data_IF_018540716636
#
_entry.id   IF_018540716636
#
_cell.length_a   1.000
_cell.length_b   1.000
_cell.length_c   1.000
_cell.angle_alpha   90.00
_cell.angle_beta   90.00
_cell.angle_gamma   90.00
#
_symmetry.space_group_name_H-M   'P 1'
#
loop_
_entity.id
_entity.type
_entity.pdbx_description
1 polymer ?
#
# COMPACT_ATOMS: atom_id res chain seq x y z
N UNK A 1 -15.64 -9.40 19.04
CA UNK A 1 -15.19 -10.45 18.23
C UNK A 1 -13.27 -10.12 18.69
N UNK A 2 -12.81 -11.52 18.50
CA UNK A 2 -11.39 -11.70 18.63
C UNK A 2 -10.58 -11.79 17.36
N UNK A 3 -9.83 -10.53 17.14
CA UNK A 3 -9.25 -10.31 15.70
C UNK A 3 -8.06 -10.23 15.41
N UNK A 4 -7.05 -10.53 14.67
CA UNK A 4 -5.84 -10.55 14.08
C UNK A 4 -5.51 -9.74 13.13
N UNK A 5 -4.73 -8.67 13.20
CA UNK A 5 -4.65 -7.56 12.22
C UNK A 5 -3.44 -7.49 11.81
N UNK A 6 -3.38 -7.40 10.20
CA UNK A 6 -2.44 -7.86 9.49
C UNK A 6 -2.12 -6.21 8.79
N UNK A 7 -1.34 -5.23 9.05
CA UNK A 7 -0.81 -4.14 8.05
C UNK A 7 -0.02 -3.65 8.18
N UNK A 8 -0.38 -1.71 8.13
CA UNK A 8 0.27 -0.84 7.99
C UNK A 8 0.00 0.77 9.03
N UNK A 9 0.83 2.09 8.59
CA UNK A 9 -0.02 3.31 9.22
C UNK A 9 -1.16 3.25 7.86
N UNK A 10 -1.40 2.93 6.72
CA UNK A 10 -2.18 3.33 5.66
C UNK A 10 -3.17 2.93 6.07
N UNK A 11 -3.24 1.86 6.79
CA UNK A 11 -5.17 1.50 7.37
C UNK A 11 -5.49 2.04 8.57
N UNK A 12 -4.58 2.71 9.50
CA UNK A 12 -4.64 3.33 10.95
C UNK A 12 -6.22 3.40 11.37
N UNK A 13 -6.73 3.68 10.74
CA UNK A 13 -8.17 4.31 11.02
C UNK A 13 -8.91 3.23 11.10
N UNK A 14 -8.95 1.98 10.34
CA UNK A 14 -9.44 0.52 10.37
C UNK A 14 -8.98 0.09 11.82
N UNK A 15 -7.88 0.03 11.96
CA UNK A 15 -7.26 -0.59 13.03
C UNK A 15 -7.82 -0.62 14.70
N UNK A 16 -7.87 1.48 14.25
CA UNK A 16 -8.31 2.01 15.43
C UNK A 16 -9.87 1.82 15.61
N UNK A 17 -10.66 1.75 15.23
CA UNK A 17 -12.27 1.02 14.87
C UNK A 17 -12.07 -0.41 15.54
N UNK A 18 -11.33 -1.20 15.13
CA UNK A 18 -11.30 -2.34 15.73
C UNK A 18 -10.70 -2.51 16.63
N UNK A 19 -10.10 -1.97 17.50
CA UNK A 19 -9.62 -1.38 19.25
C UNK A 19 -11.03 -1.19 19.89
N UNK A 20 -11.75 -0.31 19.36
CA UNK A 20 -12.67 0.43 20.21
C UNK A 20 -13.60 -0.30 20.31
N UNK A 21 -14.46 -1.39 19.40
CA UNK A 21 -15.38 -2.43 19.10
C UNK A 21 -14.97 -3.85 19.34
N UNK A 22 -13.90 -4.11 19.42
CA UNK A 22 -13.48 -5.66 19.22
C UNK A 22 -11.90 -5.54 19.89
N UNK A 23 -11.84 -7.15 20.52
CA UNK A 23 -10.70 -7.75 20.96
C UNK A 23 -9.26 -7.84 20.06
N UNK A 24 -8.61 -7.44 19.82
CA UNK A 24 -7.07 -7.51 18.72
C UNK A 24 -6.05 -8.47 19.43
N UNK A 25 -6.12 -9.15 19.20
CA UNK A 25 -5.45 -10.69 19.84
C UNK A 25 -3.65 -10.31 19.39
N UNK A 26 -3.51 -10.23 17.87
CA UNK A 26 -2.51 -9.83 17.43
C UNK A 26 -1.99 -8.53 16.22
N UNK A 27 -0.99 -8.00 16.51
CA UNK A 27 -0.35 -6.97 14.94
C UNK A 27 0.67 -8.17 14.72
N UNK A 28 0.17 -8.10 13.02
CA UNK A 28 1.18 -8.67 12.43
C UNK A 28 1.39 -7.29 11.10
N UNK A 29 2.96 -7.02 11.06
CA UNK A 29 2.90 -5.87 10.62
C UNK A 29 4.80 -6.11 9.87
N UNK A 30 5.10 -5.15 9.12
CA UNK A 30 6.61 -4.92 8.55
C UNK A 30 7.70 -4.28 9.14
N UNK A 31 8.63 -4.56 8.92
CA UNK A 31 9.75 -2.87 8.97
C UNK A 31 9.80 -2.09 7.80
N UNK A 32 9.82 -1.17 8.25
CA UNK A 32 9.87 0.02 7.75
C UNK A 32 11.48 0.34 7.14
N UNK A 33 11.92 -0.07 6.20
CA UNK A 33 13.56 -0.20 5.86
C UNK A 33 13.92 0.96 5.65
N UNK A 34 13.57 2.21 6.22
CA UNK A 34 13.72 3.89 5.81
C UNK A 34 14.08 4.38 7.20
N UNK A 35 15.44 4.38 7.20
CA UNK A 35 16.01 4.97 8.35
C UNK A 35 15.78 6.33 8.75
N UNK A 36 14.80 6.99 8.30
CA UNK A 36 14.37 8.30 8.59
C UNK A 36 12.97 8.30 9.68
N UNK A 37 12.70 7.03 9.42
CA UNK A 37 11.06 7.08 10.40
C UNK A 37 11.65 5.84 11.34
N UNK A 38 11.10 6.50 12.60
CA UNK A 38 11.16 6.15 13.70
C UNK A 38 10.36 4.64 14.39
N UNK A 39 8.93 4.23 14.01
CA UNK A 39 7.98 3.72 14.02
C UNK A 39 6.80 3.95 13.54
N UNK A 40 6.20 2.92 12.90
CA UNK A 40 4.77 3.10 12.43
C UNK A 40 3.76 3.19 13.51
N UNK A 41 3.00 4.41 13.76
CA UNK A 41 1.75 4.79 14.56
C UNK A 41 0.95 3.66 15.39
N UNK A 42 0.99 2.39 14.36
CA UNK A 42 0.13 1.99 14.74
C UNK A 42 1.39 0.39 15.53
N UNK A 43 1.94 0.51 15.09
CA UNK A 43 3.32 -0.33 16.07
C UNK A 43 3.08 0.50 17.38
N UNK A 44 3.30 1.48 17.69
CA UNK A 44 3.39 2.70 18.96
C UNK A 44 1.20 2.47 19.38
N UNK A 45 0.47 2.24 19.08
CA UNK A 45 -0.17 2.11 19.30
C UNK A 45 -0.89 0.27 20.32
N UNK A 46 -0.65 -0.30 19.19
CA UNK A 46 -0.25 -1.77 19.79
C UNK A 46 0.65 -2.34 21.24
N UNK A 47 1.38 -1.67 21.20
CA UNK A 47 2.48 -1.47 22.16
C UNK A 47 1.99 -0.56 23.66
N UNK A 48 1.42 0.67 23.50
CA UNK A 48 0.18 0.87 24.36
C UNK A 48 -0.46 0.41 25.13
N UNK A 49 -1.05 -0.34 24.74
CA UNK A 49 -2.15 -1.11 24.99
C UNK A 49 -2.00 -3.06 25.18
N UNK A 50 -0.75 -3.37 25.20
CA UNK A 50 -0.28 -4.71 25.00
C UNK A 50 -0.39 -5.40 24.20
N UNK A 51 -0.73 -5.04 22.98
CA UNK A 51 -0.79 -6.60 22.23
C UNK A 51 0.56 -6.64 21.48
N UNK A 52 0.48 -7.98 21.48
CA UNK A 52 1.69 -8.67 20.70
C UNK A 52 1.43 -8.09 19.30
N UNK A 53 3.23 -8.04 19.35
CA UNK A 53 3.12 -7.09 17.49
C UNK A 53 4.61 -8.30 16.97
N UNK A 54 4.27 -8.60 15.89
CA UNK A 54 4.73 -9.26 14.88
C UNK A 54 5.32 -9.04 13.50
N UNK A 55 6.76 -9.22 13.21
CA UNK A 55 7.12 -8.45 12.28
C UNK A 55 7.51 -9.84 11.02
N UNK A 56 7.50 -10.96 11.57
CA UNK A 56 7.78 -12.65 11.06
C UNK A 56 6.54 -13.04 10.26
N UNK A 57 6.40 -13.57 8.96
CA UNK A 57 5.12 -14.25 8.74
C UNK A 57 4.77 -15.03 9.51
N UNK A 58 3.51 -14.87 9.19
CA UNK A 58 2.74 -16.09 9.84
C UNK A 58 2.63 -17.13 9.48
N UNK A 59 2.74 -18.46 10.22
CA UNK A 59 2.70 -19.71 9.50
C UNK A 59 1.55 -20.51 9.50
N UNK A 60 0.99 -21.24 8.49
CA UNK A 60 -0.19 -22.22 8.44
C UNK A 60 -0.36 -22.95 9.73
N UNK A 61 0.46 -23.37 10.47
CA UNK A 61 0.45 -23.93 12.22
C UNK A 61 0.27 -22.85 13.20
N UNK A 62 0.56 -21.35 12.74
CA UNK A 62 0.31 -20.20 13.77
C UNK A 62 -1.38 -20.10 13.23
N UNK A 63 -1.80 -19.58 12.17
CA UNK A 63 -3.13 -19.81 11.51
C UNK A 63 -3.81 -20.46 12.00
N UNK A 64 -3.92 -22.52 11.77
CA UNK A 64 -4.52 -22.54 12.94
C UNK A 64 -5.36 -22.79 14.30
N UNK A 65 -3.65 -22.36 14.92
CA UNK A 65 -3.58 -22.19 16.46
C UNK A 65 -4.74 -21.24 16.76
N UNK A 66 -4.71 -19.38 16.11
CA UNK A 66 -5.30 -18.54 16.26
C UNK A 66 -6.91 -19.32 16.64
N UNK A 67 -6.97 -19.72 15.40
CA UNK A 67 -8.68 -20.18 14.71
C UNK A 67 -8.97 -21.38 16.16
N UNK A 68 -8.64 -22.87 16.29
CA UNK A 68 -8.36 -23.92 16.91
C UNK A 68 -8.34 -23.34 18.76
N UNK A 69 -7.44 -22.71 18.86
CA UNK A 69 -7.14 -22.73 20.51
C UNK A 69 -7.34 -21.10 21.09
N UNK A 70 -7.17 -20.07 20.35
CA UNK A 70 -7.39 -18.60 20.88
C UNK A 70 -8.68 -18.32 20.56
N UNK A 71 -9.17 -19.18 20.00
CA UNK A 71 -10.46 -18.35 19.50
C UNK A 71 -10.76 -16.72 18.83
N UNK A 72 -9.82 -17.25 17.38
CA UNK A 72 -10.37 -15.84 16.70
C UNK A 72 -11.17 -16.11 16.17
N UNK A 73 -11.82 -14.90 15.64
CA UNK A 73 -13.51 -15.17 14.69
C UNK A 73 -12.81 -14.49 13.25
N UNK A 74 -11.78 -13.63 12.95
CA UNK A 74 -11.43 -12.77 12.24
C UNK A 74 -9.67 -12.92 11.94
N UNK A 75 -9.64 -13.08 10.63
CA UNK A 75 -8.38 -12.27 10.25
C UNK A 75 -8.29 -10.71 9.67
N UNK A 76 -7.74 -9.65 9.93
CA UNK A 76 -8.31 -8.53 9.04
C UNK A 76 -7.23 -8.08 8.40
N UNK A 77 -6.85 -7.89 7.12
CA UNK A 77 -5.55 -7.68 6.62
C UNK A 77 -5.75 -5.84 5.67
N UNK A 78 -4.64 -5.24 5.94
CA UNK A 78 -5.13 -3.75 5.00
C UNK A 78 -3.77 -3.19 5.27
N UNK A 79 -3.35 -3.56 3.58
CA UNK A 79 -1.53 -2.76 3.37
C UNK A 79 -0.64 -3.59 3.95
N UNK A 80 -0.66 -4.89 3.82
CA UNK A 80 0.46 -6.02 4.42
C UNK A 80 1.16 -6.29 3.50
N UNK A 81 2.53 -6.47 3.43
CA UNK A 81 3.44 -6.64 2.49
C UNK A 81 3.55 -7.93 2.00
N UNK A 82 3.14 -9.00 2.95
CA UNK A 82 3.52 -10.31 2.74
C UNK A 82 1.61 -11.08 2.12
N UNK A 83 2.06 -11.92 1.73
CA UNK A 83 1.19 -13.17 1.02
C UNK A 83 0.89 -14.44 2.33
N UNK A 84 -0.22 -14.59 3.02
CA UNK A 84 -0.58 -15.65 3.73
C UNK A 84 -0.62 -16.49 3.32
N UNK A 85 0.05 -17.92 3.43
CA UNK A 85 0.04 -19.18 3.25
C UNK A 85 -1.19 -19.85 3.97
N UNK A 86 -2.37 -19.47 3.62
CA UNK A 86 -3.21 -20.28 4.19
C UNK A 86 -3.46 -22.37 5.01
N UNK A 87 -3.71 -22.75 5.53
CA UNK A 87 -3.94 -24.26 5.84
C UNK A 87 -5.07 -24.34 4.87
N UNK A 88 -4.89 -26.04 4.28
CA UNK A 88 -5.82 -26.32 3.48
C UNK A 88 -6.65 -26.91 4.00
N UNK A 89 -7.15 -27.27 5.25
CA UNK A 89 -8.15 -27.46 5.72
C UNK A 89 -8.07 -26.72 7.21
N UNK A 90 -8.93 -25.33 6.98
CA UNK A 90 -9.18 -24.75 8.34
C UNK A 90 -10.69 -24.76 8.45
N UNK A 91 -11.41 -25.20 8.90
CA UNK A 91 -13.26 -24.68 8.81
C UNK A 91 -13.47 -23.60 10.53
N UNK A 92 -13.81 -22.57 9.32
CA UNK A 92 -14.00 -21.44 10.15
C UNK A 92 -13.51 -20.09 10.37
N UNK A 93 -12.57 -20.78 9.24
CA UNK A 93 -11.45 -19.84 8.70
C UNK A 93 -12.32 -18.34 8.22
N UNK A 94 -12.18 -17.39 8.35
CA UNK A 94 -12.46 -16.49 8.04
C UNK A 94 -11.53 -14.88 7.93
N UNK A 95 -11.10 -14.47 7.09
CA UNK A 95 -10.11 -13.35 6.28
C UNK A 95 -11.15 -12.42 5.38
N UNK A 96 -10.47 -11.58 5.87
CA UNK A 96 -10.67 -9.96 4.90
C UNK A 96 -9.84 -9.47 4.81
N UNK A 97 -9.62 -9.21 3.58
CA UNK A 97 -8.63 -8.26 2.97
C UNK A 97 -8.85 -6.83 2.75
N UNK A 98 -8.50 -5.45 2.78
CA UNK A 98 -8.82 -4.60 2.28
C UNK A 98 -7.30 -3.93 0.98
N UNK A 99 -8.25 -3.70 0.04
CA UNK A 99 -7.63 -3.87 -1.32
C UNK A 99 -7.38 -2.52 -2.03
N UNK A 100 -6.96 -1.70 -2.73
CA UNK A 100 -6.59 -0.76 -3.22
C UNK A 100 -7.06 -0.40 -4.50
N UNK A 101 -7.96 -1.34 -4.86
CA UNK A 101 -8.24 -0.81 -5.99
C UNK A 101 -10.31 -1.38 -6.42
N UNK A 102 -10.61 -1.47 -7.59
CA UNK A 102 -12.11 -2.42 -7.87
C UNK A 102 -11.75 -3.20 -8.08
N UNK A 103 -11.38 -4.36 -7.44
CA UNK A 103 -11.28 -5.77 -8.01
C UNK A 103 -12.16 -6.26 -8.91
N UNK A 104 -12.51 -7.33 -9.92
CA UNK A 104 -11.29 -7.74 -10.16
C UNK A 104 -9.91 -7.26 -10.46
N UNK A 105 -10.26 -5.84 -11.17
CA UNK A 105 -9.03 -5.18 -11.48
C UNK A 105 -7.96 -4.76 -10.50
N UNK A 106 -6.78 -4.42 -11.16
CA UNK A 106 -5.61 -4.37 -10.47
C UNK A 106 -4.98 -5.34 -8.87
N UNK A 107 -5.64 -6.33 -9.11
CA UNK A 107 -5.15 -7.76 -8.41
C UNK A 107 -3.46 -7.67 -8.43
N UNK A 108 -3.20 -7.49 -6.95
CA UNK A 108 -1.46 -7.00 -7.18
C UNK A 108 -1.04 -6.32 -5.90
N UNK A 109 0.52 -6.14 -5.56
CA UNK A 109 0.75 -5.30 -4.74
C UNK A 109 0.71 -3.74 -5.45
N UNK A 110 0.41 -3.43 -6.47
CA UNK A 110 0.78 -2.27 -7.04
C UNK A 110 -0.79 -1.49 -7.61
N UNK A 111 -1.56 -1.78 -6.77
CA UNK A 111 -3.21 -1.22 -7.34
C UNK A 111 -2.97 -0.19 -7.91
N UNK A 112 -2.73 1.50 -7.24
CA UNK A 112 -2.76 2.51 -7.65
C UNK A 112 -1.66 2.64 -8.50
N UNK A 113 -0.75 2.01 -8.46
CA UNK A 113 0.35 3.23 -9.51
C UNK A 113 0.20 2.48 -10.47
N UNK A 114 -0.29 0.84 -10.62
CA UNK A 114 -1.19 0.51 -11.98
C UNK A 114 -2.55 0.97 -12.88
N UNK A 115 -3.07 1.58 -11.69
CA UNK A 115 -4.28 2.39 -12.28
C UNK A 115 -4.44 4.06 -12.74
N UNK A 116 -2.58 4.84 -12.10
CA UNK A 116 -2.61 5.60 -12.71
C UNK A 116 -1.59 5.25 -14.16
N UNK A 117 -0.96 3.99 -14.15
CA UNK A 117 -0.12 3.89 -15.39
C UNK A 117 -0.93 3.66 -16.26
N UNK A 118 -2.13 3.33 -16.17
CA UNK A 118 -3.59 2.84 -17.19
C UNK A 118 -3.93 4.34 -17.54
N UNK A 119 -3.72 5.44 -16.98
CA UNK A 119 -4.62 6.43 -17.05
C UNK A 119 -6.36 5.95 -16.85
N UNK A 120 -6.83 5.38 -15.84
CA UNK A 120 -7.71 4.86 -15.91
C UNK A 120 -9.21 6.12 -14.42
N UNK A 121 -9.77 6.42 -15.61
CA UNK A 121 -10.64 7.63 -14.43
C UNK A 121 -11.24 7.21 -13.47
N UNK A 122 -11.22 5.86 -13.31
CA UNK A 122 -11.95 5.66 -12.08
C UNK A 122 -10.94 4.40 -10.92
N UNK A 123 -10.80 4.46 -9.67
CA UNK A 123 -9.86 3.16 -9.17
C UNK A 123 -11.13 3.15 -8.05
N UNK A 124 -10.41 2.23 -6.50
CA UNK A 124 -10.91 2.70 -5.89
C UNK A 124 -11.13 1.83 -4.52
N UNK A 125 -11.20 0.94 -3.44
CA UNK A 125 -11.50 0.29 -2.40
C UNK A 125 -12.17 -1.03 -2.40
N UNK A 126 -11.46 -2.38 -2.22
CA UNK A 126 -12.68 -3.35 -1.79
C UNK A 126 -12.30 -4.30 -0.46
N UNK A 127 -13.59 -4.67 0.39
CA UNK A 127 -13.37 -5.63 1.01
C UNK A 127 -13.95 -6.98 0.55
N UNK A 128 -12.63 -7.93 0.56
CA UNK A 128 -12.93 -8.92 0.07
C UNK A 128 -12.57 -10.28 0.83
N UNK A 129 -13.22 -11.40 0.78
CA UNK A 129 -12.52 -12.56 1.50
C UNK A 129 -11.08 -12.99 1.04
N UNK A 130 -10.50 -13.42 2.19
CA UNK A 130 -8.97 -14.25 2.05
C UNK A 130 -9.28 -15.30 1.79
N UNK A 131 -8.33 -15.88 0.61
CA UNK A 131 -8.55 -17.14 -0.11
C UNK A 131 -7.37 -17.48 -0.39
N UNK A 132 -7.34 -18.78 -1.30
CA UNK A 132 -5.77 -19.50 -1.55
C UNK A 132 -5.09 -18.87 -2.76
N UNK A 133 -6.23 -17.67 -3.74
CA UNK A 133 -6.07 -17.39 -4.87
C UNK A 133 -5.61 -15.91 -4.64
N UNK A 134 -4.26 -15.23 -4.72
CA UNK A 134 -4.31 -13.62 -3.92
C UNK A 134 -5.47 -12.50 -4.75
N UNK A 135 -6.11 -11.86 -3.80
CA UNK A 135 -6.82 -10.84 -4.12
C UNK A 135 -7.87 -11.73 -4.94
N UNK A 136 -8.42 -13.15 -5.10
CA UNK A 136 -9.30 -13.68 -5.30
C UNK A 136 -10.44 -14.02 -4.70
N UNK A 137 -10.90 -13.40 -3.65
CA UNK A 137 -11.86 -14.13 -2.76
C UNK A 137 -13.44 -13.06 -3.05
N UNK A 138 -14.12 -13.57 -2.60
CA UNK A 138 -15.79 -13.17 -2.91
C UNK A 138 -15.44 -11.41 -2.22
N UNK A 139 -16.20 -11.00 -3.08
CA UNK A 139 -15.78 -9.45 -2.67
C UNK A 139 -17.37 -9.07 -1.63
N UNK A 140 -17.20 -8.14 -0.41
CA UNK A 140 -17.58 -8.05 0.53
C UNK A 140 -18.22 -6.39 0.17
N UNK A 141 -17.57 -5.41 0.27
CA UNK A 141 -18.11 -4.25 -0.21
C UNK A 141 -16.74 -3.75 -1.02
N UNK A 142 -17.12 -2.68 -1.86
CA UNK A 142 -16.56 -1.73 -2.41
C UNK A 142 -17.02 -0.03 -2.63
N UNK A 143 -16.09 0.97 -2.81
CA UNK A 143 -16.39 1.81 -2.75
C UNK A 143 -15.15 2.43 -3.89
N UNK A 144 -15.97 3.37 -4.82
CA UNK A 144 -15.29 3.96 -6.32
C UNK A 144 -14.81 5.09 -5.85
N UNK A 145 -13.82 5.48 -6.59
CA UNK A 145 -12.66 6.43 -6.19
C UNK A 145 -12.42 7.32 -7.58
N UNK A 146 -12.37 8.50 -7.80
CA UNK A 146 -12.64 9.01 -9.49
C UNK A 146 -10.87 10.04 -9.13
N UNK A 147 -10.69 9.30 -10.69
CA UNK A 147 -8.92 9.53 -10.16
C UNK A 147 -9.39 10.91 -11.66
N UNK A 148 -9.66 12.18 -11.13
CA UNK A 148 -9.51 13.25 -12.30
C UNK A 148 -8.90 14.62 -11.93
N UNK A 149 -8.49 14.78 -12.56
CA UNK A 149 -7.16 16.18 -12.52
C UNK A 149 -6.13 15.96 -12.02
N UNK A 150 -5.57 16.41 -10.68
CA UNK A 150 -4.39 16.30 -10.97
C UNK A 150 -3.87 15.53 -9.65
N UNK A 151 -4.85 14.37 -9.51
CA UNK A 151 -4.39 13.58 -8.56
C UNK A 151 -3.71 13.03 -8.37
N UNK A 152 -3.12 12.76 -7.19
CA UNK A 152 -1.56 11.97 -7.29
C UNK A 152 -1.98 10.30 -6.55
N UNK A 153 -1.01 9.60 -6.77
CA UNK A 153 -0.93 8.39 -5.99
C UNK A 153 -1.71 8.30 -4.48
N UNK A 154 -0.58 9.72 -3.86
CA UNK A 154 -0.86 9.30 -2.20
C UNK A 154 -2.00 9.96 -2.08
N UNK A 155 -2.88 11.04 -2.39
CA UNK A 155 -4.25 11.51 -2.84
C UNK A 155 -5.34 10.50 -2.96
N UNK A 156 -5.15 8.91 -3.52
CA UNK A 156 -5.86 8.20 -3.88
C UNK A 156 -5.50 7.27 -2.63
N UNK A 157 -4.70 6.64 -2.13
CA UNK A 157 -4.06 6.10 -0.72
C UNK A 157 -5.20 6.69 0.47
N UNK A 158 -5.32 7.99 0.54
CA UNK A 158 -5.72 8.84 1.94
C UNK A 158 -7.31 8.36 1.23
N UNK A 159 -7.83 8.35 -0.13
CA UNK A 159 -9.22 7.98 0.28
C UNK A 159 -9.46 6.83 -0.08
N UNK A 160 -8.49 6.30 -0.42
CA UNK A 160 -8.64 4.70 0.15
C UNK A 160 -8.94 4.42 1.49
N UNK A 161 -8.24 4.95 2.29
CA UNK A 161 -8.71 4.60 3.82
C UNK A 161 -9.33 5.41 4.31
N UNK A 162 -9.70 6.33 4.11
CA UNK A 162 -10.92 7.24 4.45
C UNK A 162 -12.40 5.78 4.12
N UNK A 163 -12.54 5.44 3.16
CA UNK A 163 -13.32 4.75 2.90
C UNK A 163 -13.51 3.59 3.26
N UNK A 164 -12.67 2.88 3.42
CA UNK A 164 -12.16 1.45 3.83
C UNK A 164 -12.45 1.76 5.40
N UNK A 165 -12.43 2.89 6.14
CA UNK A 165 -12.89 3.11 7.82
C UNK A 165 -14.31 2.99 7.63
N UNK A 166 -15.42 3.76 6.87
CA UNK A 166 -16.84 3.30 6.71
C UNK A 166 -17.17 1.81 6.02
N UNK A 167 -16.07 1.00 5.65
CA UNK A 167 -16.75 0.44 5.25
C UNK A 167 -16.34 -0.54 6.26
N UNK A 168 -15.14 -0.48 7.11
CA UNK A 168 -14.93 -1.86 8.27
C UNK A 168 -16.39 -1.88 8.94
N UNK A 169 -16.74 -0.84 9.45
CA UNK A 169 -17.92 -0.66 10.50
C UNK A 169 -19.10 -1.62 10.14
N UNK A 170 -19.65 -0.69 8.90
CA UNK A 170 -20.89 -1.40 7.85
C UNK A 170 -20.90 -3.41 8.12
N UNK A 171 -19.04 -3.44 7.23
CA UNK A 171 -18.73 -5.08 7.16
C UNK A 171 -18.75 -6.00 8.11
N UNK A 172 -18.25 -4.92 9.12
CA UNK A 172 -18.01 -6.00 10.50
C UNK A 172 -19.05 -6.27 11.41
N UNK A 173 -20.15 -4.87 11.70
CA UNK A 173 -21.56 -4.80 12.06
C UNK A 173 -22.62 -5.82 11.51
N UNK A 174 -22.56 -6.10 10.24
CA UNK A 174 -23.39 -7.28 9.47
C UNK A 174 -22.47 -8.45 8.74
N UNK A 175 -21.39 -9.29 9.24
CA UNK A 175 -20.16 -9.82 9.23
C UNK A 175 -21.11 -10.91 8.33
N UNK A 176 -22.27 -11.41 9.43
CA UNK A 176 -22.30 -12.85 8.54
C UNK A 176 -23.45 -13.34 7.41
N UNK A 177 -24.33 -12.03 7.11
CA UNK A 177 -25.17 -10.99 5.99
C UNK A 177 -23.67 -11.13 4.81
N UNK A 178 -22.85 -9.92 5.33
CA UNK A 178 -21.65 -9.47 4.50
C UNK A 178 -20.88 -10.92 3.97
N UNK A 179 -20.43 -11.79 4.46
CA UNK A 179 -19.81 -12.93 4.30
C UNK A 179 -20.91 -14.13 3.47
N UNK A 180 -22.43 -14.32 3.48
CA UNK A 180 -23.07 -14.87 2.74
C UNK A 180 -23.77 -14.47 1.69
N UNK A 181 -23.41 -13.48 1.51
CA UNK A 181 -23.82 -12.24 -0.13
C UNK A 181 -22.65 -12.03 -0.78
N UNK A 182 -21.34 -12.27 -0.09
CA UNK A 182 -20.18 -12.07 -1.02
C UNK A 182 -20.21 -12.16 -2.15
N UNK A 183 -19.94 -11.39 -3.29
CA UNK A 183 -20.02 -11.36 -4.71
C UNK A 183 -18.52 -12.28 -5.65
N UNK A 184 -18.99 -13.22 -6.28
CA UNK A 184 -17.64 -14.04 -6.72
C UNK A 184 -16.81 -12.89 -7.89
N UNK A 185 -15.79 -13.09 -7.84
CA UNK A 185 -15.04 -12.42 -9.05
C UNK A 185 -15.05 -13.30 -10.21
N UNK A 186 -15.71 -13.18 -11.21
CA UNK A 186 -15.57 -14.17 -12.15
C UNK A 186 -15.26 -13.56 -13.60
N UNK A 187 -15.24 -12.25 -13.22
CA UNK A 187 -13.74 -11.78 -14.26
C UNK A 187 -12.32 -12.22 -14.60
N UNK A 188 -12.28 -12.47 -16.09
CA UNK A 188 -10.21 -12.86 -15.52
C UNK A 188 -9.98 -11.44 -15.75
N UNK A 189 -9.45 -10.74 -14.84
CA UNK A 189 -8.49 -10.15 -15.06
C UNK A 189 -7.30 -10.51 -14.69
N UNK A 190 -5.86 -9.76 -15.58
CA UNK A 190 -4.30 -10.46 -15.12
C UNK A 190 -4.02 -9.78 -13.51
N UNK A 191 -3.04 -10.11 -13.42
CA UNK A 191 -2.34 -9.53 -12.01
C UNK A 191 -1.47 -8.06 -12.81
N UNK A 192 -1.87 -6.99 -11.96
CA UNK A 192 -0.39 -6.01 -12.24
C UNK A 192 0.69 -6.19 -11.97
N UNK A 193 1.56 -6.21 -12.34
CA UNK A 193 3.26 -6.19 -12.18
C UNK A 193 3.45 -4.61 -11.50
N UNK A 194 4.56 -5.07 -11.21
CA UNK A 194 5.23 -3.31 -10.75
C UNK A 194 5.66 -2.58 -11.96
N UNK A 195 5.62 -1.14 -11.86
CA UNK A 195 5.74 -0.30 -13.01
C UNK A 195 7.11 -0.66 -13.33
N UNK A 196 7.81 -0.48 -15.35
CA UNK A 196 8.88 -0.85 -15.13
C UNK A 196 9.89 0.31 -14.90
N UNK A 197 10.81 0.01 -14.69
CA UNK A 197 12.45 0.60 -13.93
C UNK A 197 12.26 2.05 -14.75
N UNK A 198 11.99 2.35 -16.16
CA UNK A 198 11.88 3.25 -17.17
C UNK A 198 10.75 4.23 -16.50
N UNK A 199 9.62 3.60 -16.29
CA UNK A 199 8.20 4.27 -16.26
C UNK A 199 8.68 5.40 -14.45
N UNK A 200 10.06 4.86 -13.82
CA UNK A 200 9.79 5.09 -12.28
C UNK A 200 11.24 6.18 -12.46
N UNK A 201 12.03 6.00 -13.80
CA UNK A 201 13.29 6.90 -13.72
C UNK A 201 12.99 8.38 -14.25
N UNK A 202 13.71 8.97 -14.01
CA UNK A 202 13.65 11.08 -14.37
C UNK A 202 15.41 10.78 -15.01
N UNK A 203 15.08 11.31 -16.20
CA UNK A 203 16.36 11.32 -16.83
C UNK A 203 16.47 13.07 -17.28
N UNK A 204 17.34 13.42 -18.37
CA UNK A 204 17.28 14.72 -18.33
C UNK A 204 17.16 15.52 -19.57
N UNK A 205 16.65 14.32 -20.32
CA UNK A 205 16.11 14.87 -21.61
C UNK A 205 14.59 15.02 -21.05
N UNK A 206 13.95 14.83 -19.80
CA UNK A 206 12.64 14.85 -19.65
C UNK A 206 12.48 16.75 -19.01
N UNK A 207 11.12 17.09 -20.14
CA UNK A 207 10.91 18.91 -19.22
C UNK A 207 10.37 18.16 -17.86
N UNK A 208 10.30 19.89 -17.12
CA UNK A 208 9.97 19.31 -15.86
C UNK A 208 9.08 18.81 -15.59
N UNK A 209 7.65 19.46 -16.32
CA UNK A 209 6.40 18.93 -16.12
C UNK A 209 6.39 17.36 -16.36
N UNK A 210 7.05 16.54 -17.63
CA UNK A 210 6.97 15.50 -17.83
C UNK A 210 7.58 14.50 -15.93
N UNK A 211 8.60 14.86 -15.56
CA UNK A 211 9.31 14.57 -14.19
C UNK A 211 8.23 15.11 -13.34
N UNK A 212 7.63 15.78 -13.27
CA UNK A 212 6.51 16.11 -12.43
C UNK A 212 5.42 15.12 -12.21
N UNK A 213 5.12 14.86 -13.38
CA UNK A 213 3.72 13.90 -13.57
C UNK A 213 4.57 12.44 -13.13
N UNK A 214 5.69 12.14 -13.75
CA UNK A 214 6.14 11.10 -13.04
C UNK A 214 5.93 11.03 -11.57
N UNK A 215 6.68 12.47 -10.91
CA UNK A 215 6.65 11.42 -9.30
C UNK A 215 5.26 11.64 -8.81
N UNK A 216 4.30 12.89 -9.59
CA UNK A 216 2.51 12.78 -8.77
C UNK A 216 2.45 11.09 -8.95
N UNK A 217 3.08 10.30 -10.46
CA UNK A 217 1.88 9.28 -10.57
C UNK A 217 2.78 7.67 -9.83
N UNK A 218 3.88 8.17 -8.99
CA UNK A 218 4.84 7.14 -8.75
C UNK A 218 5.36 7.07 -7.18
N UNK A 219 5.36 8.87 -6.82
CA UNK A 219 5.74 9.02 -5.19
C UNK A 219 7.11 8.26 -5.07
N UNK A 220 7.25 7.82 -4.21
CA UNK A 220 8.56 6.95 -3.55
C UNK A 220 9.25 5.98 -4.10
N UNK A 221 8.42 5.63 -5.35
CA UNK A 221 8.94 4.77 -6.32
C UNK A 221 9.75 4.91 -7.50
N UNK A 222 9.97 6.83 -7.56
CA UNK A 222 10.26 7.30 -8.17
C UNK A 222 12.09 7.15 -8.18
N UNK A 223 12.42 6.97 -8.88
CA UNK A 223 14.27 7.40 -8.92
C UNK A 223 14.80 8.04 -10.31
N UNK A 224 15.84 8.07 -9.82
CA UNK A 224 16.91 8.77 -10.85
C UNK A 224 18.72 8.54 -10.29
N UNK A 225 19.14 8.70 -11.45
CA UNK A 225 20.59 7.99 -11.51
C UNK A 225 21.73 9.20 -11.52
N UNK A 226 22.13 8.97 -10.43
CA UNK A 226 23.11 10.38 -9.88
C UNK A 226 24.46 10.06 -9.96
N UNK A 227 25.70 10.60 -10.58
CA UNK A 227 26.96 9.83 -10.61
C UNK A 227 27.38 8.54 -10.20
N UNK A 228 26.56 7.85 -11.60
CA UNK A 228 26.51 6.25 -11.45
C UNK A 228 26.16 5.29 -10.01
N UNK A 229 25.32 6.23 -9.19
CA UNK A 229 24.26 5.64 -8.03
C UNK A 229 22.62 6.15 -8.42
N UNK A 230 22.26 5.12 -7.85
CA UNK A 230 20.78 5.34 -7.57
C UNK A 230 20.31 5.75 -5.85
N UNK A 231 19.42 6.42 -6.34
CA UNK A 231 18.54 7.29 -5.68
C UNK A 231 16.74 7.35 -5.57
N UNK A 232 16.07 6.82 -4.75
CA UNK A 232 14.60 7.11 -4.78
C UNK A 232 14.78 8.81 -4.79
N UNK A 233 13.87 9.40 -5.19
CA UNK A 233 13.05 11.09 -5.26
C UNK A 233 12.13 10.77 -3.98
N UNK A 234 12.58 11.28 -2.84
CA UNK A 234 11.48 11.86 -1.84
C UNK A 234 10.31 12.96 -1.96
N UNK A 235 11.28 13.81 -2.67
CA UNK A 235 10.58 15.42 -2.97
C UNK A 235 11.08 15.78 -4.15
N UNK A 236 10.13 16.54 -4.63
CA UNK A 236 10.50 17.20 -6.45
C UNK A 236 9.70 18.83 -6.90
N UNK A 237 10.84 19.51 -6.99
CA UNK A 237 9.82 21.20 -6.95
C UNK A 237 10.56 21.04 -8.22
N UNK A 238 10.11 21.67 -9.25
CA UNK A 238 10.43 22.24 -10.64
C UNK A 238 11.30 23.82 -10.04
N UNK A 239 12.47 24.30 -10.82
CA UNK A 239 13.02 25.54 -11.21
C UNK A 239 13.97 25.78 -12.32
N UNK A 240 13.83 27.31 -12.70
CA UNK A 240 14.26 27.70 -13.62
C UNK A 240 15.67 28.83 -13.09
N UNK A 241 16.45 28.95 -13.98
CA UNK A 241 17.93 29.61 -13.69
C UNK A 241 18.84 28.64 -14.82
N UNK A 242 20.17 28.95 -14.47
CA UNK A 242 21.22 28.77 -14.70
C UNK A 242 21.56 27.61 -14.11
N UNK A 243 22.36 26.19 -14.75
CA UNK A 243 22.39 25.23 -13.88
C UNK A 243 24.13 25.21 -14.39
N UNK A 244 24.76 25.00 -13.92
CA UNK A 244 26.14 24.93 -14.42
C UNK A 244 27.10 23.88 -14.65
N UNK A 245 26.06 22.68 -13.41
CA UNK A 245 26.64 21.39 -14.37
C UNK A 245 25.41 20.90 -14.38
N UNK A 246 25.20 19.36 -15.36
CA UNK A 246 24.65 18.16 -15.44
C UNK A 246 23.85 17.99 -13.96
N UNK A 247 24.34 17.77 -12.31
CA UNK A 247 23.91 17.41 -11.51
C UNK A 247 24.77 18.36 -10.49
N UNK A 248 24.25 18.92 -9.68
CA UNK A 248 24.86 20.23 -7.96
C UNK A 248 24.39 19.55 -6.88
N UNK A 249 25.01 18.90 -6.47
CA UNK A 249 24.46 18.63 -4.84
C UNK A 249 24.37 20.16 -3.88
N UNK A 250 23.53 20.11 -3.42
CA UNK A 250 23.40 21.30 -2.34
C UNK A 250 23.59 20.77 -0.88
N UNK A 251 23.45 19.67 -0.62
CA UNK A 251 23.47 18.63 0.63
C UNK A 251 24.01 16.82 0.02
N UNK A 252 23.95 16.06 0.60
CA UNK A 252 24.05 14.92 0.46
C UNK A 252 22.94 14.87 0.17
N UNK A 253 21.47 15.27 0.61
CA UNK A 253 20.01 14.93 0.14
C UNK A 253 19.65 15.48 -0.96
N UNK A 254 19.80 16.93 -1.00
CA UNK A 254 19.27 17.80 -1.76
C UNK A 254 20.06 17.94 -2.87
N UNK A 255 19.53 18.11 -4.18
CA UNK A 255 20.35 18.54 -5.66
C UNK A 255 19.65 19.00 -6.53
N UNK A 256 19.89 19.88 -7.16
CA UNK A 256 19.35 20.23 -8.34
C UNK A 256 20.30 19.37 -9.83
N UNK A 257 19.06 18.91 -10.35
CA UNK A 257 18.71 17.88 -11.78
C UNK A 257 18.75 18.54 -12.67
N UNK A 258 19.77 18.56 -14.25
CA UNK A 258 18.98 19.42 -15.12
C UNK A 258 18.73 18.66 -15.83
N UNK A 259 17.21 19.00 -16.23
CA UNK A 259 16.38 18.64 -17.49
C UNK A 259 16.49 19.87 -18.84
N UNK A 260 15.72 19.03 -19.51
CA UNK A 260 15.36 19.61 -21.04
C UNK A 260 15.32 21.14 -20.47
N UNK A 261 13.96 21.62 -20.02
CA UNK A 261 13.50 23.22 -19.93
C UNK A 261 14.06 23.88 -18.60
N UNK A 262 15.25 23.38 -17.66
CA UNK A 262 15.23 24.24 -16.80
C UNK A 262 15.91 22.49 -15.72
N UNK A 263 15.60 22.92 -14.38
CA UNK A 263 16.02 22.12 -13.25
C UNK A 263 15.43 22.16 -12.66
N UNK A 264 15.08 20.40 -11.45
CA UNK A 264 14.55 19.91 -10.64
C UNK A 264 15.31 20.39 -9.68
N UNK A 265 14.90 20.70 -8.76
CA UNK A 265 15.00 20.53 -6.92
C UNK A 265 14.51 18.82 -6.28
N UNK A 266 15.40 18.08 -6.46
CA UNK A 266 15.21 17.00 -5.70
C UNK A 266 15.72 16.67 -4.21
N UNK A 267 14.59 16.28 -3.45
CA UNK A 267 14.98 15.36 -2.15
C UNK A 267 14.73 14.24 -2.49
N UNK A 268 16.46 13.56 -2.17
CA UNK A 268 17.20 12.14 -2.85
C UNK A 268 17.74 11.06 -1.72
N UNK A 269 17.40 9.86 -1.69
CA UNK A 269 17.55 8.68 -0.63
C UNK A 269 18.51 7.54 -1.29
N UNK A 270 19.66 7.40 -1.38
CA UNK A 270 20.33 6.63 -1.53
C UNK A 270 19.02 5.08 -1.40
N UNK A 271 19.53 4.79 -3.03
CA UNK A 271 19.29 3.33 -3.25
C UNK A 271 20.40 2.25 -2.13
N UNK A 272 20.18 1.41 -1.10
CA UNK A 272 20.80 0.69 -1.23
C UNK A 272 21.11 -0.59 -2.13
N UNK A 273 22.29 -1.10 -2.45
CA UNK A 273 22.59 -1.77 -3.08
C UNK A 273 22.16 -3.28 -2.23
N UNK A 274 21.08 -4.07 -2.40
CA UNK A 274 21.18 -5.26 -2.06
C UNK A 274 21.62 -6.84 -2.88
N UNK A 275 22.60 -6.62 -1.68
CA UNK A 275 23.53 -7.37 -2.74
C UNK A 275 23.28 -9.37 -2.36
#
# INVERSE_FOLDING_TARGET
MKIVYFGSDVFLSCFEYLLEKHQVLALYTYHNDEDYFTEYAIVQRARELGIPVHYESITPEEITRYFTDEGCDLFFIAEYDRILTLPEDLPGFRGINTHSSLLPQGRSYYPIEGAMERDLPRTGVTMHKVAQRLDGGDILAQRTIDVTGEVDSVDIYLRCAAYAREMVEDVIEHLDACWADGKPQTEKCPYWKRPAAELLTLHRDMSREEALAVFRKYKSMTQVKLDERWFYVTDITGGTGPLYRAVQYLSPTRVLYRVRDGHLRLHVHPMEVRT
#
